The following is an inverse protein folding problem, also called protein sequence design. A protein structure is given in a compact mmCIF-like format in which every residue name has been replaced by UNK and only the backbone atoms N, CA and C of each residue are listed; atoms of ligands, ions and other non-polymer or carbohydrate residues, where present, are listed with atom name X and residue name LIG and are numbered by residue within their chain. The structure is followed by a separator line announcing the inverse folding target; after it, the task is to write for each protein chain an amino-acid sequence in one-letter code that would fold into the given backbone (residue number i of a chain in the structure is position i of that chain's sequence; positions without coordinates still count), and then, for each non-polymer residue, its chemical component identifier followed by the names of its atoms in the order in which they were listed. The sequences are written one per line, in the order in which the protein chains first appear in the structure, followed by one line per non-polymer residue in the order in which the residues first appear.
data_IF_909444106311
#
_entry.id   IF_909444106311
#
_cell.length_a   1.000
_cell.length_b   1.000
_cell.length_c   1.000
_cell.angle_alpha   90.00
_cell.angle_beta   90.00
_cell.angle_gamma   90.00
#
_symmetry.space_group_name_H-M   'P 1'
#
loop_
_entity.id
_entity.type
_entity.pdbx_description
1 polymer ?
#
# COMPACT_ATOMS: atom_id res chain seq x y z
N UNK A 1 10.05 -21.86 -1.95
CA UNK A 1 9.71 -20.66 -1.64
C UNK A 1 10.29 -19.91 -0.63
N UNK A 2 10.36 -20.32 0.60
CA UNK A 2 10.85 -20.51 1.80
C UNK A 2 12.33 -20.28 2.28
N UNK A 3 13.39 -20.90 0.67
CA UNK A 3 14.83 -20.76 0.38
C UNK A 3 15.24 -19.22 -0.26
N UNK A 4 13.64 -19.12 -1.16
CA UNK A 4 13.95 -17.94 -2.38
C UNK A 4 14.14 -16.96 -1.03
N UNK A 5 13.30 -16.88 -0.48
CA UNK A 5 12.73 -15.44 0.65
C UNK A 5 13.94 -15.32 2.14
N UNK A 6 14.69 -16.16 2.07
CA UNK A 6 15.76 -16.42 3.28
C UNK A 6 16.88 -15.78 2.38
N UNK A 7 17.06 -16.07 0.87
CA UNK A 7 18.08 -15.68 -0.01
C UNK A 7 18.00 -13.93 -0.33
N UNK A 8 17.08 -13.80 -0.75
CA UNK A 8 16.20 -12.19 -0.68
C UNK A 8 16.33 -11.30 0.49
N UNK A 9 15.98 -12.34 1.56
CA UNK A 9 15.84 -11.12 2.92
C UNK A 9 17.25 -10.93 4.12
N UNK A 10 18.46 -11.57 3.43
CA UNK A 10 19.46 -12.29 3.72
C UNK A 10 18.89 -12.43 5.69
N UNK A 11 18.25 -13.50 5.56
CA UNK A 11 18.39 -14.18 7.26
C UNK A 11 17.41 -13.08 7.91
N UNK A 12 16.80 -11.88 7.27
CA UNK A 12 16.02 -10.75 7.98
C UNK A 12 14.72 -10.72 7.43
N UNK A 13 13.63 -11.52 7.62
CA UNK A 13 12.57 -11.18 7.20
C UNK A 13 11.72 -10.14 7.64
N UNK A 14 11.75 -10.23 9.03
CA UNK A 14 10.99 -9.48 10.03
C UNK A 14 11.24 -7.80 9.44
N UNK A 15 12.93 -7.53 9.69
CA UNK A 15 13.33 -6.32 9.24
C UNK A 15 12.86 -5.54 7.79
N UNK A 16 13.09 -7.13 7.10
CA UNK A 16 13.13 -6.58 5.32
C UNK A 16 11.26 -6.11 5.27
N UNK A 17 10.38 -6.71 6.17
CA UNK A 17 9.18 -6.25 5.93
C UNK A 17 8.84 -5.30 6.47
N UNK A 18 9.13 -4.79 7.70
CA UNK A 18 8.62 -3.75 8.28
C UNK A 18 9.63 -2.24 7.30
N UNK A 19 10.71 -2.78 6.65
CA UNK A 19 11.14 -1.62 5.62
C UNK A 19 10.08 -1.58 4.39
N UNK A 20 9.72 -2.82 3.74
CA UNK A 20 8.86 -2.51 2.71
C UNK A 20 7.16 -1.76 3.43
N UNK A 21 7.39 -2.25 4.52
CA UNK A 21 5.76 -1.59 4.63
C UNK A 21 5.93 0.10 5.07
N UNK A 22 7.26 0.51 5.56
CA UNK A 22 7.40 1.56 5.73
C UNK A 22 7.46 2.24 4.33
N UNK A 23 8.20 1.82 3.49
CA UNK A 23 8.33 2.16 1.88
C UNK A 23 7.30 2.56 1.08
N UNK A 24 6.22 0.90 1.45
CA UNK A 24 4.90 1.29 0.48
C UNK A 24 4.07 2.77 1.30
N UNK A 25 4.24 3.13 2.89
CA UNK A 25 3.46 3.99 3.47
C UNK A 25 3.88 5.26 2.59
N UNK A 26 5.13 5.55 2.72
CA UNK A 26 5.55 6.79 2.10
C UNK A 26 5.21 6.88 0.71
N UNK A 27 5.31 6.33 -0.34
CA UNK A 27 4.57 5.76 -1.23
C UNK A 27 3.07 5.92 -1.33
N UNK A 28 2.16 5.92 -0.50
CA UNK A 28 0.67 5.95 -0.19
C UNK A 28 0.56 7.80 -0.02
N UNK A 29 1.38 8.08 1.19
CA UNK A 29 1.52 9.79 1.55
C UNK A 29 1.67 10.44 0.23
N UNK A 30 2.70 9.63 -0.65
CA UNK A 30 2.79 10.39 -2.43
C UNK A 30 1.82 10.70 -2.82
N UNK A 31 1.43 9.56 -2.77
CA UNK A 31 -0.29 9.17 -3.49
C UNK A 31 -0.94 10.19 -2.91
N UNK A 32 -1.07 10.56 -1.75
CA UNK A 32 -2.37 11.71 -1.27
C UNK A 32 -1.80 13.36 -2.00
N UNK A 33 -0.85 13.71 -2.01
CA UNK A 33 -0.16 14.48 -2.60
C UNK A 33 -0.25 14.89 -3.95
N UNK A 34 0.29 14.05 -4.54
CA UNK A 34 0.01 13.76 -5.83
C UNK A 34 -1.61 13.81 -6.17
N UNK A 35 -2.46 13.26 -5.94
CA UNK A 35 -3.74 13.72 -6.22
C UNK A 35 -4.70 14.84 -5.71
N UNK A 36 -3.98 15.55 -4.26
CA UNK A 36 -4.19 16.32 -3.88
C UNK A 36 -3.76 18.00 -4.87
N UNK A 37 -2.88 17.58 -5.76
CA UNK A 37 -2.80 18.32 -6.83
C UNK A 37 -3.35 18.09 -7.84
N UNK A 38 -3.51 16.93 -8.38
CA UNK A 38 -4.55 16.42 -9.60
C UNK A 38 -5.73 17.34 -9.60
N UNK A 39 -6.53 16.93 -8.49
CA UNK A 39 -7.77 17.59 -8.15
C UNK A 39 -7.57 19.54 -7.84
N UNK A 40 -6.87 20.03 -7.80
CA UNK A 40 -6.41 21.52 -7.79
C UNK A 40 -6.38 21.90 -6.20
N UNK A 41 -6.66 21.09 -5.35
CA UNK A 41 -6.35 21.14 -4.06
C UNK A 41 -5.06 22.07 -3.59
N UNK A 42 -3.69 21.39 -3.81
CA UNK A 42 -2.37 22.15 -3.82
C UNK A 42 -2.25 22.48 -5.53
N UNK A 43 -1.54 23.64 -5.42
CA UNK A 43 -0.94 24.21 -6.84
C UNK A 43 0.17 24.59 -6.79
N UNK A 44 1.55 23.36 -6.26
CA UNK A 44 3.01 23.81 -6.68
C UNK A 44 3.28 24.58 -7.63
N UNK A 45 3.66 25.75 -7.78
CA UNK A 45 4.46 26.07 -9.27
C UNK A 45 5.31 25.68 -10.44
N UNK A 46 5.86 24.46 -9.87
CA UNK A 46 6.53 23.20 -10.73
C UNK A 46 5.73 21.94 -11.10
N UNK A 47 4.29 21.82 -10.83
CA UNK A 47 4.07 20.92 -10.76
C UNK A 47 2.29 20.85 -11.51
N UNK A 48 2.00 20.51 -12.75
CA UNK A 48 0.95 20.84 -13.06
C UNK A 48 -0.16 19.59 -12.63
N UNK A 49 -1.28 19.99 -12.48
CA UNK A 49 -2.39 18.78 -12.04
C UNK A 49 -2.22 17.78 -13.06
N UNK A 50 -2.25 17.99 -14.50
CA UNK A 50 -2.20 16.85 -15.36
C UNK A 50 -0.96 15.57 -14.98
N UNK A 51 0.30 16.64 -14.79
CA UNK A 51 1.92 15.80 -14.75
C UNK A 51 1.43 15.19 -13.16
N UNK A 52 0.97 15.34 -12.41
CA UNK A 52 0.68 14.39 -10.62
C UNK A 52 -0.29 13.71 -10.96
N UNK A 53 -1.70 14.03 -12.14
CA UNK A 53 -2.38 12.83 -12.15
C UNK A 53 -1.90 11.70 -12.77
N UNK A 54 -1.07 12.01 -13.63
CA UNK A 54 -0.36 10.86 -14.78
C UNK A 54 0.72 9.89 -13.35
N UNK A 55 1.52 11.07 -12.62
CA UNK A 55 2.08 10.44 -11.77
C UNK A 55 1.86 9.47 -10.26
N UNK A 56 0.66 9.99 -10.29
CA UNK A 56 -0.39 9.59 -9.17
C UNK A 56 -0.88 7.79 -9.96
N UNK A 57 -1.14 7.73 -11.27
CA UNK A 57 -1.49 6.75 -11.86
C UNK A 57 -0.26 5.99 -11.70
N UNK A 58 0.56 6.12 -12.49
CA UNK A 58 1.89 5.27 -12.71
C UNK A 58 2.41 4.75 -11.61
N UNK A 59 3.18 5.49 -10.70
CA UNK A 59 3.53 5.03 -9.34
C UNK A 59 2.24 4.18 -8.06
N UNK A 60 0.96 4.35 -8.67
CA UNK A 60 -0.17 3.66 -7.94
C UNK A 60 -0.17 2.44 -8.67
N UNK A 61 0.03 2.28 -10.01
CA UNK A 61 0.23 0.78 -10.30
C UNK A 61 1.50 0.31 -10.20
N UNK A 62 2.76 -0.02 -10.19
CA UNK A 62 3.78 0.10 -8.96
C UNK A 62 3.74 -0.49 -7.92
N UNK A 63 3.06 0.65 -7.25
CA UNK A 63 2.41 0.53 -5.63
C UNK A 63 1.36 -0.78 -5.31
N UNK A 64 0.58 -1.09 -6.40
CA UNK A 64 0.07 -2.19 -6.32
C UNK A 64 0.63 -3.39 -6.58
N UNK A 65 1.21 -3.35 -7.85
CA UNK A 65 2.11 -4.70 -7.72
C UNK A 65 3.06 -5.02 -6.40
N UNK A 66 3.65 -4.09 -5.69
CA UNK A 66 4.16 -4.35 -4.52
C UNK A 66 3.75 -4.85 -3.70
N UNK A 67 2.14 -4.14 -3.44
CA UNK A 67 1.58 -4.71 -2.20
C UNK A 67 0.97 -6.12 -2.25
N UNK A 68 0.96 -6.50 -3.56
CA UNK A 68 0.36 -8.18 -3.64
C UNK A 68 1.81 -8.94 -3.49
N UNK A 69 3.04 -8.26 -3.80
CA UNK A 69 3.97 -9.10 -3.65
C UNK A 69 4.52 -9.28 -2.49
N UNK A 70 4.24 -8.45 -1.38
CA UNK A 70 4.09 -8.01 -0.18
C UNK A 70 3.31 -8.59 0.61
N UNK A 71 1.87 -8.56 0.17
CA UNK A 71 0.82 -10.05 0.81
C UNK A 71 1.29 -11.31 0.30
N UNK A 72 1.49 -11.83 -0.76
CA UNK A 72 2.06 -12.95 -0.58
C UNK A 72 3.08 -13.70 0.30
N UNK A 73 4.54 -12.70 0.38
CA UNK A 73 5.20 -12.78 1.03
C UNK A 73 4.74 -12.65 2.78
N UNK A 74 4.27 -12.32 3.00
CA UNK A 74 2.90 -12.10 4.77
C UNK A 74 2.68 -13.40 4.80
N UNK A 75 1.83 -13.88 3.79
CA UNK A 75 1.12 -14.93 4.07
C UNK A 75 1.92 -16.25 3.69
N UNK A 76 3.33 -16.12 3.33
CA UNK A 76 3.99 -17.21 2.96
C UNK A 76 4.93 -17.47 4.23
N UNK A 77 5.48 -16.45 4.98
CA UNK A 77 6.52 -16.50 6.19
C UNK A 77 5.70 -16.38 7.52
N UNK A 78 4.69 -15.84 7.76
CA UNK A 78 3.91 -15.60 9.09
C UNK A 78 2.86 -16.46 9.55
N UNK A 79 2.14 -16.62 7.87
CA UNK A 79 0.69 -17.83 8.01
C UNK A 79 -0.31 -16.22 8.26
N UNK A 80 -1.50 -17.15 9.55
CA UNK A 80 -2.55 -16.43 9.83
C UNK A 80 -2.55 -16.87 11.45
N UNK A 81 -1.23 -16.36 12.34
CA UNK A 81 -1.20 -16.44 13.41
C UNK A 81 -2.18 -15.25 14.31
N UNK A 82 -2.54 -16.19 15.56
CA UNK A 82 -3.76 -15.39 16.13
C UNK A 82 -3.14 -13.89 16.81
N UNK A 83 -1.75 -14.01 17.02
CA UNK A 83 -1.19 -12.70 17.81
C UNK A 83 -1.26 -11.65 16.40
N UNK A 84 -1.34 -11.70 14.88
CA UNK A 84 -1.14 -11.38 14.00
C UNK A 84 -2.72 -10.73 13.64
N UNK A 85 -3.80 -10.98 14.50
CA UNK A 85 -5.27 -10.43 13.64
C UNK A 85 -5.50 -9.87 13.22
N UNK A 86 -4.69 -8.19 13.80
CA UNK A 86 -5.64 -7.11 13.39
C UNK A 86 -4.47 -6.91 12.23
N UNK A 87 -3.11 -7.32 11.91
CA UNK A 87 -2.32 -7.26 11.16
C UNK A 87 -3.24 -7.90 9.58
N UNK A 88 -3.53 -9.03 10.17
CA UNK A 88 -4.05 -10.11 8.97
C UNK A 88 -5.36 -9.67 8.03
N UNK A 89 -5.89 -8.82 9.34
CA UNK A 89 -7.37 -8.64 8.75
C UNK A 89 -7.41 -6.80 7.92
N UNK A 90 -6.32 -6.13 8.14
CA UNK A 90 -6.21 -4.92 7.85
C UNK A 90 -5.41 -5.12 6.34
N UNK A 91 -4.50 -6.29 6.54
CA UNK A 91 -3.83 -6.36 4.69
C UNK A 91 -4.95 -7.25 4.05
N UNK A 92 -5.93 -8.25 4.74
CA UNK A 92 -6.60 -8.62 3.73
C UNK A 92 -7.85 -7.68 3.48
N UNK A 93 -8.15 -6.90 4.16
CA UNK A 93 -9.35 -5.59 3.82
C UNK A 93 -8.55 -4.64 3.00
N UNK A 94 -7.38 -4.44 2.71
CA UNK A 94 -6.38 -3.45 1.88
C UNK A 94 -6.42 -4.39 0.46
N UNK A 95 -6.24 -5.36 0.67
CA UNK A 95 -6.23 -5.94 -1.26
C UNK A 95 -7.64 -6.36 -1.39
N UNK A 96 -8.37 -6.36 -0.92
CA UNK A 96 -9.89 -6.80 -1.30
C UNK A 96 -10.67 -4.95 -1.74
N UNK A 97 -10.13 -3.88 -0.85
CA UNK A 97 -10.35 -2.63 -1.16
C UNK A 97 -9.62 -2.30 -2.72
N UNK A 98 -8.34 -2.64 -2.75
CA UNK A 98 -7.94 -2.32 -3.93
C UNK A 98 -8.01 -2.97 -5.33
N UNK A 99 -8.36 -4.16 -5.23
CA UNK A 99 -9.33 -5.46 -6.17
C UNK A 99 -10.47 -4.07 -6.75
N UNK A 100 -11.27 -3.55 -5.98
CA UNK A 100 -12.44 -3.16 -6.00
C UNK A 100 -11.91 -1.76 -6.07
N UNK A 101 -10.84 -0.87 -5.78
CA UNK A 101 -10.55 0.09 -6.60
C UNK A 101 -10.05 -0.10 -8.44
N UNK A 102 -9.19 -0.96 -8.73
CA UNK A 102 -9.23 -1.35 -9.90
C UNK A 102 -10.31 -1.42 -10.88
N UNK A 103 -11.10 -2.45 -10.26
CA UNK A 103 -12.13 -2.76 -10.76
C UNK A 103 -13.16 -1.38 -11.29
N UNK A 104 -13.24 -0.55 -9.98
CA UNK A 104 -14.21 0.73 -10.15
C UNK A 104 -13.57 1.63 -11.35
N UNK A 105 -12.05 1.48 -11.43
CA UNK A 105 -11.22 2.21 -12.39
C UNK A 105 -11.35 1.71 -13.80
N UNK A 106 -11.56 0.71 -14.10
CA UNK A 106 -11.37 -0.06 -15.55
C UNK A 106 -13.13 -0.11 -15.94
N UNK A 107 -14.07 0.25 -14.83
CA UNK A 107 -15.56 0.33 -15.30
C UNK A 107 -16.19 1.91 -15.65
N UNK A 108 -15.46 2.28 -14.66
CA UNK A 108 -15.74 4.04 -14.86
C UNK A 108 -14.81 5.26 -15.64
N UNK A 109 -14.36 4.89 -16.90
CA UNK A 109 -13.80 5.53 -17.66
C UNK A 109 -13.19 6.26 -17.42
N UNK A 110 -13.02 7.00 -16.01
CA UNK A 110 -12.10 8.33 -15.60
C UNK A 110 -12.89 9.28 -15.01
N UNK A 111 -14.43 9.08 -14.08
CA UNK A 111 -14.25 9.90 -12.66
C UNK A 111 -16.24 9.11 -12.26
N UNK A 112 -15.59 8.27 -11.43
CA UNK A 112 -16.17 8.30 -10.59
C UNK A 112 -15.78 8.52 -9.33
N UNK A 113 -17.42 8.85 -8.25
CA UNK A 113 -17.26 9.36 -7.09
C UNK A 113 -16.69 8.76 -6.25
N UNK A 114 -16.96 7.59 -6.24
CA UNK A 114 -16.56 6.11 -5.26
C UNK A 114 -14.82 6.29 -5.13
N UNK A 115 -13.91 6.81 -6.29
CA UNK A 115 -12.69 6.58 -6.01
C UNK A 115 -11.54 7.32 -4.89
N UNK A 116 -12.15 8.54 -4.89
CA UNK A 116 -11.73 9.33 -3.70
C UNK A 116 -11.83 8.51 -2.08
N UNK A 117 -13.39 8.36 -1.74
CA UNK A 117 -13.33 7.07 -0.54
C UNK A 117 -12.37 5.79 -0.74
N UNK A 118 -12.32 5.47 -1.78
CA UNK A 118 -11.82 3.87 -1.94
C UNK A 118 -10.04 4.71 -1.54
N UNK A 119 -9.76 5.55 -2.23
CA UNK A 119 -8.12 5.69 -2.32
C UNK A 119 -7.89 6.18 -0.70
N UNK A 120 -8.61 6.81 -0.05
CA UNK A 120 -8.42 7.26 1.41
C UNK A 120 -8.38 5.35 2.06
N UNK A 121 -9.53 5.00 1.97
CA UNK A 121 -9.71 3.50 2.46
C UNK A 121 -8.38 2.62 2.39
N UNK A 122 -7.97 2.66 0.88
CA UNK A 122 -6.92 2.11 1.02
C UNK A 122 -5.63 2.50 1.80
N UNK A 123 -5.48 4.31 2.12
CA UNK A 123 -4.46 4.49 2.72
C UNK A 123 -4.43 4.03 4.11
N UNK A 124 -5.64 4.50 4.61
CA UNK A 124 -6.09 3.95 5.85
C UNK A 124 -5.51 2.09 6.15
N UNK A 125 -6.01 1.50 5.88
CA UNK A 125 -5.84 0.22 5.30
C UNK A 125 -4.34 -0.38 5.80
N UNK A 126 -3.41 0.55 4.58
CA UNK A 126 -2.01 0.70 4.66
C UNK A 126 -1.09 1.12 5.80
N UNK A 127 -1.91 2.06 6.62
CA UNK A 127 -1.33 2.67 7.70
C UNK A 127 -1.57 1.48 8.95
N UNK A 128 -2.24 1.30 9.28
CA UNK A 128 -3.19 -0.02 10.26
C UNK A 128 -1.75 -1.36 10.04
N UNK A 129 -2.10 -1.69 8.57
CA UNK A 129 -0.93 -2.49 8.30
C UNK A 129 0.75 -2.47 8.87
N UNK A 130 0.58 -1.52 8.28
CA UNK A 130 2.11 -0.58 8.60
C UNK A 130 2.50 -1.10 10.01
N UNK A 131 1.82 -0.01 11.07
CA UNK A 131 1.65 0.22 12.19
C UNK A 131 1.70 -1.25 12.78
N UNK A 132 0.78 -1.93 12.91
CA UNK A 132 0.96 -3.52 13.08
C UNK A 132 2.39 -3.98 12.98
N UNK A 133 2.47 -3.66 11.64
CA UNK A 133 4.11 -4.46 11.52
C UNK A 133 5.27 -3.63 12.57
N UNK A 134 4.95 -2.36 12.14
CA UNK A 134 6.23 -1.55 12.78
C UNK A 134 6.09 -1.99 14.42
N UNK A 135 4.84 -1.79 15.24
CA UNK A 135 4.48 -1.85 16.47
C UNK A 135 5.23 -3.41 16.67
N UNK A 136 4.82 -4.79 16.16
CA UNK A 136 5.57 -6.30 16.18
C UNK A 136 6.71 -6.04 16.63
N UNK A 137 7.45 -5.38 15.15
CA UNK A 137 9.12 -5.46 15.48
C UNK A 137 10.03 -4.52 16.47
N UNK A 138 9.17 -3.85 17.14
CA UNK A 138 9.71 -2.54 18.04
C UNK A 138 9.17 -2.88 19.43
N UNK A 139 8.14 -3.69 19.77
CA UNK A 139 7.91 -4.42 20.64
C UNK A 139 8.45 -5.96 21.00
N UNK A 140 9.21 -6.37 20.04
CA UNK A 140 10.11 -7.55 19.73
C UNK A 140 11.63 -7.59 20.32
N UNK A 141 12.14 -6.21 19.60
CA UNK A 141 13.79 -5.68 20.36
C UNK A 141 13.02 -5.17 21.47
#
# INVERSE_FOLDING_TARGET
MEDLIESVTRGNPTEVKVTLASVALALGCYQLLLIAVGYGKLRPGFLSGRAASFSHRAIGDALAIVLVVVAVMCLSLFGFDDDSTAHVLAGSALIVVLAVKVTVVRRSRGSSRALPPLGLALFALLAITWATSAGAFLGAT
#
